data_IF_234513849692
#
_entry.id   IF_234513849692
#
_cell.length_a   1.000
_cell.length_b   1.000
_cell.length_c   1.000
_cell.angle_alpha   90.00
_cell.angle_beta   90.00
_cell.angle_gamma   90.00
#
_symmetry.space_group_name_H-M   'P 1'
#
loop_
_entity.id
_entity.type
_entity.pdbx_description
1 polymer ?
#
# COMPACT_ATOMS: atom_id res chain seq x y z
N UNK A 1 9.27 18.77 9.37
CA UNK A 1 7.76 17.97 9.28
C UNK A 1 7.48 18.13 7.91
N UNK A 2 6.79 16.69 7.25
CA UNK A 2 6.53 16.85 5.60
C UNK A 2 4.70 16.69 5.54
N UNK A 3 4.64 17.43 4.98
CA UNK A 3 2.90 18.08 4.36
C UNK A 3 2.30 16.86 3.77
N UNK A 4 2.61 16.03 3.74
CA UNK A 4 2.04 14.60 3.35
C UNK A 4 0.86 13.89 3.99
N UNK A 5 -0.69 14.01 3.39
CA UNK A 5 -1.76 13.14 3.48
C UNK A 5 -2.57 12.67 2.74
N UNK A 6 -2.87 11.56 3.36
CA UNK A 6 -3.15 11.43 4.76
C UNK A 6 -1.79 11.04 5.12
N UNK A 7 -1.87 11.32 6.77
CA UNK A 7 -0.79 10.85 7.64
C UNK A 7 -0.89 9.44 8.34
N UNK A 8 -0.94 8.40 7.11
CA UNK A 8 -1.20 7.22 7.87
C UNK A 8 -0.21 6.23 8.07
N UNK A 9 0.01 5.65 8.78
CA UNK A 9 1.28 4.77 8.86
C UNK A 9 1.06 3.32 8.96
N UNK A 10 0.97 2.81 7.04
CA UNK A 10 0.49 1.61 6.96
C UNK A 10 1.37 0.54 7.62
N UNK A 11 2.30 0.27 7.49
CA UNK A 11 3.48 -0.67 8.68
C UNK A 11 2.53 -1.16 9.85
N UNK A 12 2.23 0.28 10.79
CA UNK A 12 1.72 -0.47 11.89
C UNK A 12 0.18 -0.51 12.11
N UNK A 13 -0.43 -0.05 10.58
CA UNK A 13 -2.17 -0.39 10.93
C UNK A 13 -2.29 -1.42 10.39
N UNK A 14 -3.32 -2.36 10.97
CA UNK A 14 -3.79 -3.42 10.68
C UNK A 14 -5.46 -3.56 11.16
N UNK A 15 -6.50 -4.88 10.74
CA UNK A 15 -7.54 -5.03 11.21
C UNK A 15 -7.32 -6.70 11.70
N UNK A 16 -7.57 -6.68 12.82
CA UNK A 16 -8.06 -8.08 13.27
C UNK A 16 -8.93 -8.80 12.31
N UNK A 17 -8.85 -10.45 12.04
CA UNK A 17 -9.63 -11.08 11.23
C UNK A 17 -10.50 -10.26 10.41
N UNK A 18 -9.63 -9.59 9.33
CA UNK A 18 -9.84 -8.92 7.95
C UNK A 18 -10.29 -9.77 7.02
N UNK A 19 -9.81 -11.56 6.78
CA UNK A 19 -11.14 -12.20 6.88
C UNK A 19 -12.19 -12.61 6.47
N UNK A 20 -12.88 -12.35 7.43
CA UNK A 20 -14.15 -11.46 7.46
C UNK A 20 -15.24 -10.76 6.71
N UNK A 21 -14.05 -9.03 6.61
CA UNK A 21 -14.34 -7.73 6.21
C UNK A 21 -14.28 -7.97 4.81
N UNK A 22 -13.40 -8.83 3.99
CA UNK A 22 -12.95 -8.39 3.15
C UNK A 22 -12.64 -10.49 2.27
N UNK A 23 -13.52 -9.98 1.07
CA UNK A 23 -13.61 -11.43 0.39
C UNK A 23 -12.10 -11.26 -0.24
N UNK A 24 -12.14 -12.91 -0.72
CA UNK A 24 -10.92 -13.56 -0.51
C UNK A 24 -10.06 -13.14 -1.85
N UNK A 25 -10.48 -12.70 -2.97
CA UNK A 25 -9.72 -11.68 -3.66
C UNK A 25 -9.12 -10.24 -3.59
N UNK A 26 -9.82 -9.53 -2.68
CA UNK A 26 -9.71 -8.07 -2.61
C UNK A 26 -8.67 -8.23 -1.55
N UNK A 27 -8.87 -9.39 -0.35
CA UNK A 27 -8.04 -9.28 0.50
C UNK A 27 -6.32 -9.71 0.48
N UNK A 28 -6.27 -10.90 -0.74
CA UNK A 28 -5.08 -11.02 -1.38
C UNK A 28 -4.76 -9.64 -2.11
N UNK A 29 -5.14 -8.62 -2.89
CA UNK A 29 -5.00 -7.49 -3.61
C UNK A 29 -3.90 -6.53 -2.45
N UNK A 30 -4.83 -6.58 -1.06
CA UNK A 30 -4.53 -5.64 -0.34
C UNK A 30 -3.43 -6.20 0.51
N UNK A 31 -3.00 -7.56 0.39
CA UNK A 31 -2.08 -7.95 1.13
C UNK A 31 -0.77 -7.67 0.15
N UNK A 32 -0.81 -7.65 -1.29
CA UNK A 32 0.02 -7.90 -2.42
C UNK A 32 0.61 -5.88 -2.32
N UNK A 33 -0.33 -5.01 -2.09
CA UNK A 33 -0.42 -3.63 -1.73
C UNK A 33 0.45 -3.46 -0.64
N UNK A 34 0.17 -4.13 0.29
CA UNK A 34 0.73 -3.99 1.69
C UNK A 34 2.76 -4.23 1.38
N UNK A 35 2.57 -5.64 1.07
CA UNK A 35 3.96 -6.12 0.58
C UNK A 35 4.94 -5.34 -0.27
N UNK A 36 4.11 -4.90 -1.08
CA UNK A 36 4.76 -3.62 -2.18
C UNK A 36 5.34 -2.18 -1.08
N UNK A 37 4.72 -2.24 -0.46
CA UNK A 37 4.70 -0.82 0.32
C UNK A 37 5.60 -1.35 1.22
N UNK A 38 6.02 -2.32 2.36
CA UNK A 38 6.91 -2.90 2.95
C UNK A 38 8.24 -3.45 2.29
N UNK A 39 8.29 -3.74 0.96
CA UNK A 39 9.12 -3.47 -0.01
C UNK A 39 10.46 -1.89 -0.43
N UNK A 40 9.24 -1.12 -0.34
CA UNK A 40 9.76 -0.01 -0.85
C UNK A 40 10.60 0.83 1.06
N UNK A 41 10.26 0.65 1.80
CA UNK A 41 10.60 1.18 2.96
C UNK A 41 11.62 0.02 3.59
N UNK A 42 11.70 -1.01 3.44
CA UNK A 42 12.77 -1.82 3.87
C UNK A 42 13.92 -1.54 3.22
N UNK A 43 15.22 -1.61 4.39
CA UNK A 43 16.56 -1.70 3.85
C UNK A 43 17.00 -2.47 2.72
N UNK A 44 17.94 -1.85 2.06
CA UNK A 44 18.77 -2.85 1.61
C UNK A 44 19.61 -3.82 1.71
N UNK A 45 19.90 -5.34 1.22
CA UNK A 45 19.35 -5.44 -0.27
C UNK A 45 18.03 -6.02 -0.55
N UNK A 46 17.12 -5.96 0.67
CA UNK A 46 16.02 -6.92 0.53
C UNK A 46 14.61 -5.37 0.17
N UNK A 47 15.20 -4.34 0.14
CA UNK A 47 14.01 -3.48 -0.36
C UNK A 47 14.67 -1.79 -0.43
N UNK A 48 13.88 -0.95 -1.09
CA UNK A 48 14.24 -0.27 -1.83
C UNK A 48 14.78 1.40 -1.07
N UNK A 49 14.91 1.05 0.75
CA UNK A 49 15.50 1.76 2.04
C UNK A 49 14.59 3.64 1.65
N UNK A 50 13.21 3.23 1.27
CA UNK A 50 12.50 4.48 0.76
C UNK A 50 12.32 4.90 2.61
N UNK A 51 11.90 6.63 2.64
CA UNK A 51 11.34 7.29 3.70
C UNK A 51 10.15 7.02 3.72
N UNK A 52 9.80 6.86 4.52
CA UNK A 52 8.16 6.28 4.95
C UNK A 52 7.32 7.28 4.36
N UNK A 53 7.79 8.67 4.54
CA UNK A 53 6.94 9.89 3.27
C UNK A 53 6.69 9.35 2.02
N UNK A 54 8.16 9.36 1.41
CA UNK A 54 8.42 8.82 0.01
C UNK A 54 7.56 7.85 -0.68
N UNK A 55 7.47 6.89 -0.10
CA UNK A 55 6.66 5.70 -0.26
C UNK A 55 4.89 5.85 -0.01
N UNK A 56 4.87 6.52 1.18
CA UNK A 56 3.54 6.71 1.25
C UNK A 56 3.28 8.05 -0.09
N UNK A 57 3.61 8.73 -0.54
CA UNK A 57 3.49 9.66 -1.25
C UNK A 57 3.24 8.92 -2.46
N UNK A 58 3.87 7.94 -3.56
CA UNK A 58 4.17 7.09 -4.36
C UNK A 58 2.73 6.52 -4.51
N UNK A 59 2.46 5.89 -3.31
CA UNK A 59 0.79 5.27 -3.38
C UNK A 59 -0.17 5.68 -3.63
N UNK A 60 0.11 7.13 -2.47
CA UNK A 60 -1.09 7.93 -2.92
C UNK A 60 -1.46 8.38 -4.19
N UNK A 61 -0.19 8.77 -5.10
CA UNK A 61 -0.20 8.92 -6.50
C UNK A 61 -0.63 8.12 -7.35
N UNK A 62 -0.52 6.37 -7.43
CA UNK A 62 -1.06 5.74 -7.85
C UNK A 62 -2.46 5.18 -8.08
N UNK A 63 -2.99 5.86 -6.74
CA UNK A 63 -4.54 5.52 -6.05
C UNK A 63 -5.23 6.63 -7.12
N UNK A 64 -4.66 7.73 -6.91
CA UNK A 64 -4.93 9.44 -7.67
C UNK A 64 -5.28 9.49 -8.94
N UNK A 65 -4.47 8.35 -9.81
CA UNK A 65 -4.69 7.59 -11.13
C UNK A 65 -5.98 6.85 -11.34
N UNK A 66 -6.45 6.42 -10.15
CA UNK A 66 -7.97 5.37 -10.83
C UNK A 66 -9.37 6.04 -10.27
N UNK A 67 -9.92 5.77 -10.39
CA UNK A 67 -11.46 6.35 -10.19
C UNK A 67 -12.12 5.62 -8.91
N UNK A 68 -11.82 4.48 -8.49
CA UNK A 68 -12.13 3.45 -6.97
C UNK A 68 -10.90 2.47 -7.17
N UNK A 69 -11.26 2.48 -5.96
CA UNK A 69 -10.13 1.55 -4.70
C UNK A 69 -10.07 0.30 -5.66
N UNK A 70 -11.36 -0.56 -6.27
CA UNK A 70 -11.43 -1.58 -7.01
C UNK A 70 -10.36 -1.88 -8.33
N UNK A 71 -10.74 -0.21 -9.31
CA UNK A 71 -9.63 -0.36 -10.27
C UNK A 71 -8.15 0.04 -9.97
N UNK A 72 -8.00 0.80 -8.76
CA UNK A 72 -6.64 0.40 -8.35
C UNK A 72 -6.33 -0.92 -7.66
N UNK A 73 -6.91 -1.65 -7.61
CA UNK A 73 -6.29 -3.13 -6.49
C UNK A 73 -5.93 -3.82 -7.93
N UNK A 74 -6.70 -4.04 -8.73
CA UNK A 74 -6.54 -4.36 -9.81
C UNK A 74 -5.54 -4.18 -10.72
N UNK A 75 -4.90 -3.18 -10.83
CA UNK A 75 -3.39 -2.34 -11.45
C UNK A 75 -2.36 -3.45 -10.94
N UNK A 76 -2.41 -3.42 -10.00
CA UNK A 76 -1.18 -4.20 -8.76
C UNK A 76 -0.74 -5.65 -9.11
N UNK A 77 -1.87 -6.05 -10.12
CA UNK A 77 -1.81 -7.58 -10.71
C UNK A 77 -1.08 -7.87 -11.98
N UNK A 78 -0.99 -6.08 -12.78
CA UNK A 78 -1.00 -6.20 -14.26
C UNK A 78 0.28 -5.71 -14.48
N UNK A 79 1.85 -6.04 -13.50
CA UNK A 79 3.38 -6.42 -14.24
C UNK A 79 4.04 -7.48 -13.58
#
# INVERSE_FOLDING_TARGET
>A
ERRTFPAIDIERSSTRREDLLLGPDILKRAWLMRRMYLQMISSPPQGAGMDTAVAMEAIVQQIARTKTNLEFLETLNSD
#
